data_IF_634070590206
#
_entry.id   IF_634070590206
#
_cell.length_a   1.000
_cell.length_b   1.000
_cell.length_c   1.000
_cell.angle_alpha   90.00
_cell.angle_beta   90.00
_cell.angle_gamma   90.00
#
_symmetry.space_group_name_H-M   'P 1'
#
loop_
_entity.id
_entity.type
_entity.pdbx_description
1 polymer ?
#
# COMPACT_ATOMS: atom_id res chain seq x y z
N UNK A 1 -0.33 15.26 -14.02
CA UNK A 1 -0.45 13.47 -13.97
C UNK A 1 0.09 13.01 -13.16
N UNK A 2 -0.01 12.63 -11.56
CA UNK A 2 0.83 12.08 -10.99
C UNK A 2 2.18 10.83 -11.20
N UNK A 3 3.34 11.85 -10.25
CA UNK A 3 4.15 10.62 -10.77
C UNK A 3 4.26 10.01 -9.32
N UNK A 4 4.58 8.42 -9.21
CA UNK A 4 4.48 8.03 -7.70
C UNK A 4 6.35 6.61 -8.24
N UNK A 5 7.12 7.16 -7.24
CA UNK A 5 8.65 6.45 -7.34
C UNK A 5 8.12 5.75 -6.58
N UNK A 6 8.59 4.18 -7.33
CA UNK A 6 8.62 2.59 -6.90
C UNK A 6 10.17 2.05 -6.60
N UNK A 7 10.61 2.29 -5.33
CA UNK A 7 11.62 0.84 -5.25
C UNK A 7 11.58 0.04 -5.13
N UNK A 8 11.89 -0.86 -6.32
CA UNK A 8 11.50 -2.58 -6.10
C UNK A 8 12.34 -3.20 -5.42
N UNK A 9 12.22 -4.47 -4.95
CA UNK A 9 12.83 -5.20 -4.78
C UNK A 9 11.83 -6.99 -4.59
N UNK A 10 12.58 -7.70 -5.49
CA UNK A 10 11.61 -8.90 -6.41
C UNK A 10 10.05 -8.53 -6.41
N UNK A 11 8.96 -9.50 -6.21
CA UNK A 11 7.97 -9.57 -6.75
C UNK A 11 7.01 -8.50 -6.20
N UNK A 12 6.94 -7.77 -4.87
CA UNK A 12 6.10 -6.98 -4.42
C UNK A 12 5.86 -5.45 -5.00
N UNK A 13 7.27 -5.22 -5.10
CA UNK A 13 7.28 -3.50 -5.99
C UNK A 13 6.56 -3.72 -7.23
N UNK A 14 6.99 -5.07 -8.33
CA UNK A 14 6.28 -4.90 -9.84
C UNK A 14 4.76 -5.12 -9.40
N UNK A 15 4.16 -5.73 -8.21
CA UNK A 15 2.51 -5.80 -8.26
C UNK A 15 2.36 -4.31 -7.47
N UNK A 16 2.89 -3.93 -7.11
CA UNK A 16 2.15 -2.08 -6.69
C UNK A 16 2.31 -1.41 -8.19
N UNK A 17 3.33 -1.62 -8.77
CA UNK A 17 3.76 -0.90 -9.93
C UNK A 17 2.36 -1.16 -10.87
N UNK A 18 1.75 -2.90 -11.34
CA UNK A 18 0.94 -3.09 -12.07
C UNK A 18 -0.82 -2.71 -11.68
N UNK A 19 -0.63 -2.55 -10.02
CA UNK A 19 -1.81 -2.17 -9.58
C UNK A 19 -2.09 -0.43 -9.67
N UNK A 20 -0.69 0.34 -9.85
CA UNK A 20 -1.22 1.76 -9.85
C UNK A 20 -1.74 2.18 -11.38
N UNK A 21 -1.16 1.32 -12.47
CA UNK A 21 -0.90 1.35 -13.52
C UNK A 21 -2.27 1.07 -14.11
N UNK A 22 -3.19 0.06 -13.63
CA UNK A 22 -4.61 -0.78 -13.67
C UNK A 22 -5.23 0.02 -12.95
N UNK A 23 -5.43 1.08 -11.44
CA UNK A 23 -6.42 1.16 -11.22
C UNK A 23 -6.05 2.90 -11.06
N UNK A 24 -5.42 3.40 -11.47
CA UNK A 24 -5.13 5.08 -11.37
C UNK A 24 -4.59 5.47 -13.26
N UNK A 25 -4.45 6.61 -13.14
CA UNK A 25 -4.24 7.49 -14.17
C UNK A 25 -2.65 7.93 -13.41
N UNK A 26 -1.51 7.42 -12.75
CA UNK A 26 -0.92 7.98 -12.51
C UNK A 26 0.34 7.53 -12.95
N UNK A 27 1.16 8.06 -13.44
CA UNK A 27 2.72 7.53 -13.77
C UNK A 27 3.36 6.61 -12.63
N UNK A 28 4.11 5.91 -13.08
CA UNK A 28 5.35 5.28 -12.36
C UNK A 28 7.03 5.36 -12.94
N UNK A 29 7.43 5.97 -11.83
CA UNK A 29 8.85 5.70 -11.88
C UNK A 29 9.81 4.91 -10.88
N UNK A 30 10.42 3.89 -11.23
CA UNK A 30 10.62 3.32 -10.74
C UNK A 30 12.64 2.68 -10.61
N UNK A 31 12.71 2.55 -9.82
CA UNK A 31 14.50 1.71 -9.07
C UNK A 31 13.93 0.43 -8.88
N UNK A 32 15.26 -0.61 -9.28
CA UNK A 32 15.12 -2.23 -8.70
C UNK A 32 16.19 -2.02 -7.96
N UNK A 33 16.30 -2.91 -6.68
CA UNK A 33 17.34 -3.17 -5.68
C UNK A 33 17.55 -4.64 -6.72
N UNK A 34 18.72 -5.34 -6.18
CA UNK A 34 19.24 -6.93 -5.96
C UNK A 34 18.40 -7.47 -5.27
N UNK A 35 17.48 -8.75 -5.73
CA UNK A 35 16.66 -9.59 -5.07
C UNK A 35 17.52 -10.18 -3.66
N UNK A 36 18.60 -10.18 -4.04
CA UNK A 36 19.90 -10.95 -3.18
C UNK A 36 20.74 -9.60 -2.53
N UNK A 37 20.19 -9.42 -1.30
CA UNK A 37 21.46 -8.53 -0.83
C UNK A 37 22.47 -9.26 0.27
N UNK A 38 23.42 -8.43 0.76
CA UNK A 38 23.95 -9.13 2.01
C UNK A 38 23.26 -9.04 3.19
N UNK A 39 23.25 -9.52 4.25
CA UNK A 39 22.78 -9.53 5.12
C UNK A 39 23.27 -8.05 6.61
N UNK A 40 24.38 -7.88 5.89
CA UNK A 40 24.73 -6.59 6.74
C UNK A 40 25.62 -6.00 5.78
N UNK A 41 25.43 -4.31 5.29
CA UNK A 41 26.45 -3.78 4.48
C UNK A 41 26.67 -2.44 5.23
N UNK A 42 28.29 -2.79 5.47
CA UNK A 42 29.71 -1.78 5.81
C UNK A 42 28.92 -0.18 5.86
N UNK A 43 29.09 -0.02 4.75
CA UNK A 43 29.00 1.57 4.18
C UNK A 43 27.66 1.26 2.86
N UNK A 44 26.36 1.75 3.25
CA UNK A 44 25.16 1.57 2.51
C UNK A 44 25.37 2.30 1.80
N UNK A 45 25.91 4.15 1.43
CA UNK A 45 25.65 4.75 0.88
C UNK A 45 26.59 4.44 -0.42
N UNK A 46 28.10 4.10 -0.22
CA UNK A 46 28.51 3.50 -1.47
C UNK A 46 28.03 2.11 -1.95
N UNK A 47 27.67 1.51 -1.32
CA UNK A 47 26.98 0.25 -1.81
C UNK A 47 25.51 0.81 -2.74
N UNK A 48 24.43 1.95 -2.46
CA UNK A 48 23.85 2.31 -3.07
C UNK A 48 24.59 2.94 -4.64
N UNK A 49 25.46 3.58 -4.38
CA UNK A 49 25.89 4.07 -5.62
C UNK A 49 26.62 3.35 -6.38
N UNK A 50 27.42 2.21 -6.09
CA UNK A 50 27.78 1.18 -6.38
C UNK A 50 26.41 0.35 -7.58
N UNK A 51 25.48 0.14 -6.94
CA UNK A 51 24.05 -0.36 -7.26
C UNK A 51 23.69 0.28 -8.94
N UNK A 52 24.39 1.35 -8.76
CA UNK A 52 23.53 2.63 -9.70
C UNK A 52 22.50 2.74 -10.36
N UNK A 53 21.26 2.49 -8.81
CA UNK A 53 19.79 2.57 -9.27
C UNK A 53 19.50 3.93 -10.24
N UNK A 54 18.42 3.63 -10.87
CA UNK A 54 18.06 4.70 -11.38
C UNK A 54 17.06 5.80 -10.32
N UNK A 55 17.90 7.34 -10.50
CA UNK A 55 17.67 8.03 -9.75
C UNK A 55 16.58 8.89 -10.17
N UNK A 56 15.68 8.73 -11.37
CA UNK A 56 14.59 9.43 -11.48
C UNK A 56 13.51 8.68 -10.58
N UNK A 57 13.66 8.24 -9.69
CA UNK A 57 12.80 7.13 -8.61
C UNK A 57 12.70 8.67 -7.57
N UNK A 58 13.66 9.47 -7.67
CA UNK A 58 13.47 10.70 -6.66
C UNK A 58 13.21 12.00 -6.78
N UNK A 59 12.93 12.11 -8.27
CA UNK A 59 12.12 13.01 -8.74
C UNK A 59 10.66 13.18 -8.71
N UNK A 60 10.07 11.95 -7.41
CA UNK A 60 8.59 11.43 -7.38
C UNK A 60 8.71 12.16 -6.23
N UNK A 61 7.16 13.43 -5.93
CA UNK A 61 6.36 14.04 -4.51
C UNK A 61 6.42 12.45 -3.22
N UNK A 62 6.15 11.18 -4.34
CA UNK A 62 5.76 10.09 -3.22
C UNK A 62 6.87 8.65 -3.49
N UNK A 63 7.43 8.23 -2.80
CA UNK A 63 7.92 6.97 -3.27
C UNK A 63 7.60 5.90 -2.04
N UNK A 64 7.41 4.62 -2.65
CA UNK A 64 7.13 3.78 -1.78
C UNK A 64 8.17 2.74 -2.47
N UNK A 65 8.83 2.35 -0.67
CA UNK A 65 10.33 1.85 -1.14
C UNK A 65 9.94 0.00 -0.71
N UNK A 66 10.15 -0.89 -1.20
CA UNK A 66 10.27 -2.32 -1.26
C UNK A 66 11.79 -2.74 -1.10
N UNK A 67 12.62 -1.75 -0.48
CA UNK A 67 13.75 -2.02 -0.15
C UNK A 67 14.24 -3.51 0.97
N UNK A 68 13.11 -3.03 1.56
CA UNK A 68 13.26 -4.23 2.95
C UNK A 68 15.05 -5.00 3.34
N UNK A 69 15.07 -4.06 3.96
CA UNK A 69 16.39 -3.92 4.38
C UNK A 69 16.61 -3.07 5.09
N UNK A 70 17.26 -2.65 6.32
CA UNK A 70 17.67 -2.18 7.27
C UNK A 70 19.03 -1.19 7.07
N UNK A 71 19.61 -1.46 6.38
CA UNK A 71 20.58 -0.41 6.47
C UNK A 71 20.71 0.41 5.06
N UNK A 72 19.82 -0.62 3.90
CA UNK A 72 18.99 0.71 3.00
C UNK A 72 18.03 1.50 2.71
N UNK A 73 17.01 1.05 3.84
CA UNK A 73 16.48 1.89 4.42
C UNK A 73 16.04 2.99 4.80
N UNK A 74 17.14 3.52 5.49
CA UNK A 74 17.84 4.72 6.03
C UNK A 74 18.63 5.39 4.68
N UNK A 75 18.89 5.36 4.33
CA UNK A 75 19.94 5.58 2.96
C UNK A 75 19.15 6.19 2.17
N UNK A 76 17.91 5.11 1.23
CA UNK A 76 16.80 5.87 0.75
C UNK A 76 16.56 6.79 1.50
N UNK A 77 15.98 7.01 2.38
CA UNK A 77 15.36 7.75 3.09
C UNK A 77 16.10 8.70 3.11
N UNK A 78 17.29 8.77 3.60
CA UNK A 78 18.46 10.38 3.17
C UNK A 78 17.96 10.54 1.93
N UNK A 79 18.53 10.02 0.68
CA UNK A 79 18.57 10.59 -0.30
C UNK A 79 17.08 11.38 -0.90
N UNK A 80 15.77 10.11 -0.62
CA UNK A 80 14.46 10.78 -0.91
C UNK A 80 14.44 12.50 -0.14
N UNK A 81 14.96 12.35 1.27
CA UNK A 81 14.70 14.23 1.66
C UNK A 81 15.63 15.01 1.71
N UNK A 82 16.78 14.63 0.89
CA UNK A 82 17.86 15.42 -0.16
C UNK A 82 17.06 15.70 -1.07
N UNK A 83 16.49 14.72 -1.64
CA UNK A 83 15.91 15.38 -3.36
C UNK A 83 14.68 16.01 -3.31
N UNK A 84 13.77 16.22 -1.78
CA UNK A 84 13.08 17.60 -1.93
C UNK A 84 11.62 16.25 -1.75
N UNK A 85 12.00 14.71 -1.72
CA UNK A 85 10.31 14.28 -1.58
C UNK A 85 9.55 13.97 -0.24
N UNK A 86 8.45 14.32 -0.70
CA UNK A 86 7.25 14.47 0.15
C UNK A 86 6.26 13.66 1.38
N UNK A 87 7.03 12.46 0.98
CA UNK A 87 6.49 11.30 1.81
C UNK A 87 7.27 10.15 0.71
N UNK A 88 7.83 9.33 2.08
CA UNK A 88 8.20 8.02 1.95
C UNK A 88 7.37 6.95 2.59
N UNK A 89 7.21 5.87 1.57
CA UNK A 89 5.80 5.01 2.64
C UNK A 89 6.93 3.37 2.49
N UNK A 90 7.05 3.26 3.67
CA UNK A 90 7.93 1.70 3.82
C UNK A 90 7.14 0.68 3.90
N UNK A 91 6.55 -0.12 3.13
CA UNK A 91 5.86 -1.53 3.40
C UNK A 91 6.86 -2.42 4.28
N UNK A 92 6.17 -3.29 5.10
CA UNK A 92 6.86 -4.46 5.55
C UNK A 92 7.50 -4.21 6.91
N UNK A 93 6.81 -3.41 7.75
CA UNK A 93 6.99 -3.10 9.60
C UNK A 93 8.52 -2.85 9.83
N UNK A 94 8.74 -2.60 11.33
CA UNK A 94 9.93 -2.22 11.99
C UNK A 94 10.75 -3.41 11.77
N UNK A 95 10.49 -4.70 11.51
CA UNK A 95 11.49 -5.35 11.93
C UNK A 95 12.60 -5.38 9.63
N UNK A 96 12.25 -4.55 8.99
CA UNK A 96 13.02 -4.43 8.26
C UNK A 96 13.24 -3.22 8.06
N UNK A 97 12.83 -1.94 8.73
CA UNK A 97 12.85 -0.60 9.05
C UNK A 97 13.33 -0.09 10.23
N UNK A 98 14.50 0.76 10.75
CA UNK A 98 14.84 0.84 11.36
C UNK A 98 14.18 2.32 12.39
N UNK A 99 13.05 2.36 12.61
CA UNK A 99 11.74 3.19 13.15
C UNK A 99 12.51 4.58 13.92
N UNK A 100 13.64 4.47 14.83
CA UNK A 100 14.40 5.76 15.72
C UNK A 100 14.89 6.35 13.70
N UNK A 101 16.03 5.66 13.76
CA UNK A 101 16.62 6.13 12.53
C UNK A 101 16.23 7.14 11.40
N UNK A 102 14.81 6.30 11.33
CA UNK A 102 13.80 6.74 10.22
C UNK A 102 12.92 7.82 10.93
N UNK A 103 12.66 7.81 12.21
CA UNK A 103 11.97 9.21 12.63
C UNK A 103 13.02 11.06 12.97
N UNK A 104 14.11 10.11 13.17
CA UNK A 104 15.14 11.85 13.27
C UNK A 104 15.25 12.20 11.39
N UNK A 105 15.20 11.39 10.30
CA UNK A 105 15.37 12.06 8.95
C UNK A 105 14.44 12.50 8.34
N UNK A 106 12.96 11.76 9.08
CA UNK A 106 11.66 12.23 8.70
C UNK A 106 12.05 14.12 9.06
N UNK A 107 12.16 13.90 10.84
CA UNK A 107 12.30 15.52 10.96
C UNK A 107 13.54 16.30 10.44
N UNK A 108 14.61 15.77 10.05
CA UNK A 108 15.67 16.05 9.80
C UNK A 108 15.23 16.87 8.39
N UNK A 109 14.36 16.24 7.23
CA UNK A 109 14.08 16.80 6.09
C UNK A 109 12.83 17.20 5.81
N UNK A 110 12.35 17.43 7.21
CA UNK A 110 10.25 17.90 6.85
C UNK A 110 9.57 17.29 6.15
N UNK A 111 10.20 15.65 6.12
CA UNK A 111 9.62 14.53 5.12
C UNK A 111 8.91 13.66 5.47
N UNK A 112 7.81 13.35 5.16
CA UNK A 112 6.47 12.27 5.90
C UNK A 112 7.54 10.43 5.93
N UNK A 113 7.68 9.98 6.62
CA UNK A 113 7.71 9.07 6.73
C UNK A 113 6.91 7.63 7.56
N UNK A 114 6.40 6.84 6.44
CA UNK A 114 5.35 5.85 7.14
C UNK A 114 5.99 4.80 6.84
N UNK A 115 5.94 3.45 8.06
CA UNK A 115 6.59 2.61 8.45
C UNK A 115 4.92 1.43 8.57
N UNK A 116 4.75 0.84 7.13
CA UNK A 116 3.46 0.15 7.37
C UNK A 116 3.78 -1.71 7.90
N UNK A 117 3.33 -1.56 8.74
CA UNK A 117 3.43 -3.05 8.85
C UNK A 117 2.28 -4.09 7.91
N UNK A 118 1.26 -3.43 7.93
CA UNK A 118 0.52 -3.65 7.05
C UNK A 118 -0.21 -2.77 5.62
N UNK A 119 -0.37 -2.62 4.81
CA UNK A 119 -0.46 -1.34 4.27
C UNK A 119 -2.33 -0.87 3.57
N UNK A 120 -3.07 -1.70 3.97
CA UNK A 120 -4.12 -1.55 4.32
C UNK A 120 -4.69 -0.83 5.59
N UNK A 121 -3.35 -0.40 6.08
CA UNK A 121 -3.59 0.03 7.06
C UNK A 121 -4.13 1.53 7.16
N UNK A 122 -2.97 2.47 6.55
CA UNK A 122 -2.50 3.57 5.46
C UNK A 122 -3.80 4.81 5.29
N UNK A 123 -3.85 5.18 6.77
CA UNK A 123 -5.05 6.64 6.23
C UNK A 123 -4.54 7.67 5.03
N UNK A 124 -6.08 8.44 4.53
CA UNK A 124 -5.61 9.70 3.91
C UNK A 124 -4.18 10.71 5.07
N UNK A 125 -3.43 10.85 4.16
CA UNK A 125 -2.53 12.01 4.55
C UNK A 125 -1.83 12.99 3.80
N UNK A 126 -1.97 14.07 3.88
CA UNK A 126 -1.44 15.31 3.61
C UNK A 126 -0.43 15.30 2.71
N UNK A 127 0.40 14.89 2.77
CA UNK A 127 1.95 14.49 2.70
C UNK A 127 2.25 13.71 1.74
N UNK A 128 1.30 13.00 1.56
CA UNK A 128 0.91 12.37 0.29
C UNK A 128 -0.57 11.83 -0.38
N UNK A 129 -1.18 13.17 -1.10
CA UNK A 129 -2.85 12.75 -0.56
C UNK A 129 -2.88 12.17 -1.82
N UNK A 130 -2.18 12.36 -2.98
CA UNK A 130 -2.60 11.73 -4.49
C UNK A 130 -2.47 10.10 -4.46
N UNK A 131 -2.01 9.79 -3.56
CA UNK A 131 -1.32 8.24 -3.38
C UNK A 131 -2.45 7.31 -1.99
N UNK A 132 -2.37 8.67 -1.05
CA UNK A 132 -3.71 8.01 0.21
C UNK A 132 -5.02 8.32 -0.14
N UNK A 133 -5.21 8.83 -1.29
CA UNK A 133 -6.76 9.22 -1.95
C UNK A 133 -7.06 7.55 -2.74
N UNK A 134 -6.01 7.01 -3.16
CA UNK A 134 -6.11 5.81 -3.78
C UNK A 134 -5.78 4.32 -3.43
N UNK A 135 -4.81 4.99 -2.26
CA UNK A 135 -4.18 3.58 -2.02
C UNK A 135 -4.28 3.44 -0.50
N UNK A 136 -4.44 2.75 0.31
CA UNK A 136 -4.51 2.46 2.06
C UNK A 136 -5.57 1.46 2.18
N UNK A 137 -6.03 2.11 3.13
CA UNK A 137 -7.83 1.29 4.08
C UNK A 137 -8.88 1.24 3.11
N UNK A 138 -9.16 0.53 2.57
CA UNK A 138 -10.06 -0.12 1.36
C UNK A 138 -11.55 0.47 1.70
N UNK A 139 -11.94 1.76 1.04
CA UNK A 139 -12.91 2.54 0.55
C UNK A 139 -14.01 1.98 -0.13
N UNK A 140 -15.13 1.54 -0.28
CA UNK A 140 -16.41 0.72 -1.26
C UNK A 140 -17.08 1.34 -1.61
N UNK A 141 -17.98 1.48 -2.52
CA UNK A 141 -19.00 1.92 -3.37
C UNK A 141 -19.44 0.68 -3.60
N UNK A 142 -20.88 -0.05 -3.22
CA UNK A 142 -21.91 -1.46 -3.39
C UNK A 142 -23.14 -1.01 -3.60
N UNK A 143 -23.40 -1.90 -4.65
CA UNK A 143 -24.45 -1.37 -5.00
C UNK A 143 -25.16 -2.40 -4.95
N UNK A 144 -26.43 -2.65 -4.42
CA UNK A 144 -27.79 -3.76 -4.16
C UNK A 144 -28.85 -4.15 -5.11
N UNK A 145 -29.24 -5.37 -5.33
CA UNK A 145 -30.42 -5.51 -5.95
C UNK A 145 -30.89 -6.50 -5.50
N UNK A 146 -32.70 -6.93 -5.24
CA UNK A 146 -32.97 -8.33 -4.65
C UNK A 146 -31.78 -9.16 -3.42
N UNK A 147 -31.23 -8.23 -2.36
CA UNK A 147 -30.60 -8.88 -1.34
C UNK A 147 -28.97 -9.42 -2.05
N UNK A 148 -28.66 -8.98 -3.67
CA UNK A 148 -27.23 -9.38 -3.79
C UNK A 148 -26.73 -8.05 -4.45
N UNK A 149 -25.38 -8.48 -4.38
CA UNK A 149 -24.10 -7.73 -5.19
C UNK A 149 -24.78 -7.58 -6.26
N UNK A 150 -24.87 -5.96 -6.96
CA UNK A 150 -24.66 -6.22 -8.60
C UNK A 150 -23.50 -5.22 -8.64
N UNK A 151 -23.04 -4.61 -8.53
CA UNK A 151 -21.75 -3.68 -8.67
C UNK A 151 -20.88 -3.31 -7.28
N UNK A 152 -19.65 -3.56 -7.40
CA UNK A 152 -18.43 -2.96 -6.38
C UNK A 152 -17.22 -1.89 -7.19
N UNK A 153 -17.68 -1.14 -6.51
CA UNK A 153 -16.94 0.34 -6.82
C UNK A 153 -15.56 0.61 -5.94
N UNK A 154 -14.09 0.23 -6.11
CA UNK A 154 -13.35 0.87 -5.31
C UNK A 154 -12.90 1.94 -5.31
N UNK A 155 -13.05 2.68 -4.25
CA UNK A 155 -12.70 4.38 -4.30
C UNK A 155 -11.15 4.28 -3.94
N UNK A 156 -11.29 3.28 -2.85
CA UNK A 156 -9.51 3.17 -2.66
C UNK A 156 -9.73 2.06 -2.21
N UNK A 157 -7.93 1.52 -2.36
CA UNK A 157 -7.71 -0.40 -2.11
C UNK A 157 -6.36 -0.54 -1.77
N UNK A 158 -6.37 -1.76 -1.41
CA UNK A 158 -4.72 -2.19 -0.77
C UNK A 158 -4.35 -1.88 -1.55
N UNK A 159 -2.67 -1.78 -1.89
CA UNK A 159 -1.80 -1.30 -2.92
C UNK A 159 -1.32 -2.87 -3.65
N UNK A 160 -1.43 -3.51 -2.70
CA UNK A 160 -1.23 -4.67 -3.48
C UNK A 160 -1.89 -5.48 -4.85
N UNK A 161 -3.60 -4.85 -4.68
CA UNK A 161 -4.20 -5.42 -5.26
C UNK A 161 -5.68 -6.01 -5.04
N UNK A 162 -5.81 -6.56 -3.41
CA UNK A 162 -6.29 -7.32 -3.03
C UNK A 162 -7.84 -6.79 -3.13
N UNK A 163 -7.99 -6.01 -3.05
CA UNK A 163 -9.44 -4.93 -2.58
C UNK A 163 -10.23 -5.23 -3.70
N UNK A 164 -9.82 -5.16 -5.18
CA UNK A 164 -10.07 -5.07 -6.23
C UNK A 164 -10.22 -6.30 -6.47
N UNK A 165 -9.28 -7.40 -6.39
CA UNK A 165 -9.31 -8.70 -6.40
C UNK A 165 -10.65 -9.54 -5.70
N UNK A 166 -10.99 -8.87 -4.72
CA UNK A 166 -12.08 -8.88 -3.60
C UNK A 166 -12.89 -8.55 -4.20
N UNK A 167 -13.57 -7.34 -4.81
CA UNK A 167 -14.65 -6.47 -4.83
C UNK A 167 -14.97 -7.57 -6.60
N UNK A 168 -14.34 -7.82 -7.43
CA UNK A 168 -14.91 -8.69 -8.32
C UNK A 168 -15.56 -10.17 -8.14
N UNK A 169 -14.89 -10.93 -7.27
CA UNK A 169 -15.75 -11.82 -6.64
C UNK A 169 -16.91 -11.59 -5.62
N UNK A 170 -17.35 -10.60 -5.56
CA UNK A 170 -18.23 -10.24 -4.65
C UNK A 170 -19.82 -9.92 -5.15
N UNK A 171 -19.41 -9.86 -6.59
CA UNK A 171 -20.73 -9.64 -7.81
C UNK A 171 -21.18 -11.09 -7.59
N UNK A 172 -22.65 -11.13 -7.09
CA UNK A 172 -23.63 -11.71 -7.43
C UNK A 172 -23.85 -12.45 -5.60
N UNK A 173 -23.06 -12.40 -4.73
CA UNK A 173 -23.29 -12.55 -3.44
C UNK A 173 -24.69 -12.51 -2.95
N UNK A 174 -24.88 -13.17 -1.86
CA UNK A 174 -25.62 -12.45 -0.66
C UNK A 174 -25.05 -11.25 0.01
N UNK A 175 -25.96 -10.12 0.70
CA UNK A 175 -25.57 -8.90 1.18
C UNK A 175 -24.67 -9.47 2.83
N UNK A 176 -25.80 -10.49 3.16
CA UNK A 176 -25.34 -11.01 4.19
C UNK A 176 -24.10 -12.20 4.61
N UNK A 177 -23.78 -13.05 3.41
CA UNK A 177 -22.93 -13.40 3.40
C UNK A 177 -21.36 -12.65 2.59
N UNK A 178 -21.85 -11.45 2.27
CA UNK A 178 -21.05 -10.57 1.48
C UNK A 178 -19.51 -10.10 2.64
N UNK A 179 -19.68 -9.91 3.62
CA UNK A 179 -18.81 -9.68 4.84
C UNK A 179 -17.84 -10.53 4.95
N UNK A 180 -18.17 -11.63 4.90
CA UNK A 180 -17.79 -12.76 5.91
C UNK A 180 -16.35 -13.55 4.94
N UNK A 181 -17.26 -13.18 3.47
CA UNK A 181 -16.82 -13.80 2.12
C UNK A 181 -15.70 -12.79 1.52
N UNK A 182 -15.58 -11.62 2.06
CA UNK A 182 -14.39 -10.86 1.80
C UNK A 182 -13.42 -10.63 2.28
N UNK A 183 -13.56 -11.03 4.46
CA UNK A 183 -12.47 -11.31 4.63
C UNK A 183 -11.48 -12.12 4.51
N UNK A 184 -13.02 -14.00 4.21
CA UNK A 184 -12.05 -15.13 3.40
C UNK A 184 -11.00 -14.52 2.20
N UNK A 185 -11.83 -14.17 0.87
CA UNK A 185 -11.23 -13.59 -0.16
C UNK A 185 -9.83 -12.75 -0.23
N UNK A 186 -9.57 -12.10 0.92
CA UNK A 186 -7.94 -11.11 1.31
C UNK A 186 -7.03 -11.94 1.95
N UNK A 187 -7.43 -13.29 3.20
CA UNK A 187 -6.70 -14.07 3.74
C UNK A 187 -6.12 -14.96 2.27
N UNK A 188 -7.09 -15.56 1.44
CA UNK A 188 -6.32 -16.39 0.45
C UNK A 188 -5.80 -15.89 -1.04
N UNK A 189 -5.51 -14.11 -0.97
CA UNK A 189 -4.94 -13.67 -1.66
C UNK A 189 -3.40 -13.52 -1.64
N UNK A 190 -2.24 -13.36 -2.09
CA UNK A 190 -0.95 -13.79 -2.00
C UNK A 190 -0.34 -12.32 -1.29
N UNK A 191 -1.01 -11.54 -0.58
CA UNK A 191 -0.86 -10.84 0.14
C UNK A 191 0.49 -10.94 1.17
N UNK A 192 1.23 -9.99 1.31
CA UNK A 192 2.58 -9.76 2.16
C UNK A 192 2.54 -10.16 3.89
N UNK A 193 1.47 -9.51 4.05
CA UNK A 193 0.89 -9.61 5.47
C UNK A 193 1.34 -10.94 6.48
N UNK A 194 2.17 -11.20 6.98
CA UNK A 194 2.20 -12.05 8.28
C UNK A 194 1.40 -12.90 8.60
N UNK A 195 1.61 -14.05 8.00
CA UNK A 195 0.21 -15.15 8.57
C UNK A 195 0.75 -15.82 9.86
N UNK A 196 -0.38 -16.52 10.80
CA UNK A 196 -0.01 -17.05 11.79
C UNK A 196 -1.07 -16.32 12.89
N UNK A 197 -0.49 -16.35 14.44
CA UNK A 197 -1.56 -15.79 14.82
C UNK A 197 -1.46 -14.78 15.30
N UNK A 198 -2.95 -13.73 15.94
CA UNK A 198 -3.08 -12.34 16.22
C UNK A 198 -2.86 -11.48 15.00
N UNK A 199 -3.01 -10.26 14.29
CA UNK A 199 -2.16 -9.52 13.53
C UNK A 199 -1.90 -9.56 11.85
N UNK A 200 -1.42 -8.76 11.42
CA UNK A 200 -1.10 -8.97 9.97
C UNK A 200 -2.36 -9.38 9.19
N UNK A 201 -2.49 -10.54 8.12
CA UNK A 201 -3.48 -11.24 7.99
C UNK A 201 -4.98 -11.17 8.38
N UNK A 202 -5.25 -11.27 9.00
CA UNK A 202 -6.21 -11.44 9.86
C UNK A 202 -6.84 -10.56 9.95
N UNK A 203 -5.81 -9.14 10.64
CA UNK A 203 -6.58 -7.57 10.41
C UNK A 203 -6.55 -7.22 9.27
N UNK A 204 -5.64 -7.37 8.29
CA UNK A 204 -6.23 -7.17 6.77
C UNK A 204 -7.35 -8.07 6.51
N UNK A 205 -7.58 -8.42 6.71
CA UNK A 205 -9.70 -9.44 6.86
C UNK A 205 -10.46 -8.60 7.39
N UNK A 206 -10.02 -8.39 8.34
CA UNK A 206 -11.05 -7.63 9.36
C UNK A 206 -11.16 -6.44 8.70
N UNK A 207 -10.33 -5.35 8.38
CA UNK A 207 -10.29 -4.46 8.05
C UNK A 207 -11.22 -4.06 5.95
N UNK A 208 -11.11 -5.00 5.31
CA UNK A 208 -11.71 -5.43 4.69
C UNK A 208 -13.07 -5.59 4.50
N UNK A 209 -13.48 -6.61 5.20
CA UNK A 209 -14.96 -7.34 6.11
C UNK A 209 -15.61 -5.80 6.61
N UNK A 210 -15.22 -5.17 7.02
CA UNK A 210 -15.55 -3.99 7.87
C UNK A 210 -15.78 -2.90 6.98
N UNK A 211 -14.92 -2.75 5.91
CA UNK A 211 -15.09 -1.75 4.21
C UNK A 211 -16.45 -2.19 3.74
N UNK A 212 -16.86 -3.17 3.61
CA UNK A 212 -17.44 -4.07 3.41
C UNK A 212 -19.27 -3.77 3.94
N UNK A 213 -19.13 -4.10 5.17
CA UNK A 213 -20.09 -3.75 6.16
C UNK A 213 -20.35 -2.25 6.51
N UNK A 214 -20.12 -1.37 6.11
CA UNK A 214 -19.97 -0.12 5.95
C UNK A 214 -20.37 0.36 4.49
N UNK A 215 -19.95 -0.16 3.71
CA UNK A 215 -20.74 0.47 2.63
C UNK A 215 -21.92 -0.37 1.85
N UNK A 216 -22.19 -1.24 2.63
CA UNK A 216 -23.91 -2.18 2.40
C UNK A 216 -24.65 -1.03 3.90
N UNK A 217 -24.48 -0.65 4.44
CA UNK A 217 -25.26 0.29 5.22
C UNK A 217 -25.64 1.70 4.36
N UNK A 218 -24.45 2.11 4.02
CA UNK A 218 -24.46 3.30 3.19
C UNK A 218 -25.72 3.36 1.99
N UNK A 219 -25.59 2.02 1.23
CA UNK A 219 -26.37 1.54 0.26
C UNK A 219 -27.87 1.72 0.68
N UNK A 220 -28.49 1.32 2.10
CA UNK A 220 -29.65 1.40 2.49
C UNK A 220 -30.08 2.53 2.91
N UNK A 221 -29.47 3.36 3.53
CA UNK A 221 -29.63 4.75 3.33
C UNK A 221 -30.16 5.76 2.32
N UNK A 222 -29.34 5.63 1.18
CA UNK A 222 -30.00 5.83 0.22
C UNK A 222 -31.46 5.78 -0.92
N UNK A 223 -31.72 4.38 -0.14
CA UNK A 223 -32.80 3.60 -0.95
C UNK A 223 -34.24 4.60 0.34
N UNK A 224 -33.54 4.93 1.18
CA UNK A 224 -35.07 5.19 2.27
C UNK A 224 -35.45 6.90 1.98
N UNK A 225 -34.66 7.31 0.91
CA UNK A 225 -34.28 8.80 0.42
C UNK A 225 -35.28 8.88 -0.97
N UNK A 226 -35.68 8.41 -1.10
CA UNK A 226 -36.36 7.90 -2.66
C UNK A 226 -37.56 7.32 -2.93
#
# INVERSE_FOLDING_TARGET
>A
MTTIGVITRGKYGGRLIETILSQTDFKVVSAELPANLPEFIEDPTLFLEKLNIDNDVFNANTIITYSMHPDLTPEIAKLAGKSGVRALIVPGGASRAPIVELDEISKQYGMYIEVDDICCTLKPNPAAPEYTSKFGSPVLDIKTRDGKIVNVNVIRGAPCGSTWKMAEKLIGMSVSDAPARAGLLIQQYPCRAVRGKLGGIHESAQIHKKAVERALVNDNDNHDDN
#
